data_IF_737609684224
#
_entry.id   IF_737609684224
#
_cell.length_a   1.000
_cell.length_b   1.000
_cell.length_c   1.000
_cell.angle_alpha   90.00
_cell.angle_beta   90.00
_cell.angle_gamma   90.00
#
_symmetry.space_group_name_H-M   'P 1'
#
loop_
_entity.id
_entity.type
_entity.pdbx_description
1 polymer ?
#
# COMPACT_ATOMS: atom_id res chain seq x y z
N UNK A 1 10.66 -0.36 1.31
CA UNK A 1 11.28 0.46 2.43
C UNK A 1 11.98 2.05 2.30
N UNK A 2 12.43 2.41 3.02
CA UNK A 2 12.70 3.95 2.85
C UNK A 2 14.05 3.70 2.75
N UNK A 3 14.55 4.80 2.35
CA UNK A 3 16.65 5.04 2.32
C UNK A 3 16.72 5.05 4.15
N UNK A 4 16.49 6.03 4.93
CA UNK A 4 16.54 6.07 5.86
C UNK A 4 16.54 5.28 6.61
N UNK A 5 15.63 4.43 6.66
CA UNK A 5 15.37 2.92 7.40
C UNK A 5 16.27 2.17 7.09
N UNK A 6 16.74 2.20 5.91
CA UNK A 6 17.33 0.87 5.41
C UNK A 6 19.00 0.61 5.04
N UNK A 7 19.52 1.90 5.02
CA UNK A 7 20.70 2.33 5.36
C UNK A 7 20.91 2.52 7.15
N UNK A 8 20.04 3.49 7.63
CA UNK A 8 20.55 3.61 8.97
C UNK A 8 20.12 3.01 10.25
N UNK A 9 19.11 2.16 9.99
CA UNK A 9 18.57 0.92 11.04
C UNK A 9 19.05 0.00 10.75
N UNK A 10 18.86 -0.52 9.04
CA UNK A 10 19.11 -2.25 8.99
C UNK A 10 20.72 -2.41 8.31
N UNK A 11 21.54 -1.19 7.96
CA UNK A 11 22.47 -1.03 7.93
C UNK A 11 22.85 -2.02 6.18
N UNK A 12 22.03 -1.76 5.41
CA UNK A 12 21.99 -2.57 4.31
C UNK A 12 22.00 -1.11 2.75
N UNK A 13 22.21 -1.76 1.55
CA UNK A 13 22.40 -0.41 0.82
C UNK A 13 21.23 -0.20 0.61
N UNK A 14 20.58 0.68 -0.25
CA UNK A 14 19.77 1.51 -0.85
C UNK A 14 19.84 1.97 -2.56
N UNK A 15 20.77 1.23 -2.92
CA UNK A 15 21.47 1.20 -4.27
C UNK A 15 20.84 0.22 -5.06
N UNK A 16 19.85 0.96 -6.22
CA UNK A 16 19.54 0.52 -7.60
C UNK A 16 18.31 -0.14 -6.86
N UNK A 17 17.05 -0.03 -5.43
CA UNK A 17 15.99 -0.48 -4.86
C UNK A 17 15.22 -1.17 -6.16
N UNK A 18 14.85 -0.94 -7.04
CA UNK A 18 14.10 -1.36 -8.11
C UNK A 18 15.10 -2.61 -8.49
N UNK A 19 16.10 -3.01 -8.79
CA UNK A 19 16.56 -3.86 -9.65
C UNK A 19 16.67 -4.86 -8.06
N UNK A 20 17.24 -4.56 -7.10
CA UNK A 20 16.74 -5.51 -5.70
C UNK A 20 15.47 -5.73 -5.73
N UNK A 21 14.39 -4.88 -5.41
CA UNK A 21 12.94 -5.86 -5.58
C UNK A 21 12.45 -6.67 -6.73
N UNK A 22 12.87 -6.43 -8.29
CA UNK A 22 13.19 -7.20 -9.00
C UNK A 22 13.95 -8.75 -8.34
N UNK A 23 14.78 -8.50 -8.11
CA UNK A 23 15.71 -10.04 -7.80
C UNK A 23 15.03 -10.52 -6.91
N UNK A 24 14.67 -10.12 -6.05
CA UNK A 24 13.94 -10.64 -4.72
C UNK A 24 12.33 -11.02 -5.38
N UNK A 25 11.61 -10.62 -5.90
CA UNK A 25 10.69 -11.30 -6.48
C UNK A 25 10.95 -12.46 -7.36
N UNK A 26 11.45 -12.64 -8.37
CA UNK A 26 12.28 -13.64 -8.74
C UNK A 26 12.49 -15.05 -8.15
N UNK A 27 13.28 -14.74 -7.11
CA UNK A 27 13.24 -16.09 -5.97
C UNK A 27 11.92 -15.86 -5.36
N UNK A 28 11.17 -15.24 -4.48
CA UNK A 28 10.20 -15.62 -4.11
C UNK A 28 9.05 -15.70 -4.42
N UNK A 29 8.46 -15.64 -5.87
CA UNK A 29 7.51 -16.31 -6.52
C UNK A 29 7.66 -17.69 -6.97
N UNK A 30 8.89 -18.14 -7.67
CA UNK A 30 8.80 -19.48 -7.61
C UNK A 30 9.15 -20.23 -6.48
N UNK A 31 9.32 -19.96 -5.80
CA UNK A 31 9.16 -20.52 -3.92
C UNK A 31 7.79 -20.69 -3.52
N UNK A 32 7.18 -19.57 -4.02
CA UNK A 32 5.68 -19.59 -3.32
C UNK A 32 4.70 -20.59 -4.34
N UNK A 33 4.95 -20.90 -5.86
CA UNK A 33 4.90 -21.16 -6.67
C UNK A 33 4.98 -22.85 -6.58
N UNK A 34 5.91 -23.15 -7.10
CA UNK A 34 6.65 -24.08 -7.60
C UNK A 34 7.09 -24.79 -6.55
N UNK A 35 8.18 -24.23 -5.21
CA UNK A 35 8.68 -24.65 -3.94
C UNK A 35 10.06 -25.06 -4.60
N UNK A 36 10.90 -24.34 -6.02
CA UNK A 36 11.54 -24.39 -6.19
C UNK A 36 12.39 -23.18 -6.76
N UNK A 37 13.57 -22.74 -6.95
CA UNK A 37 13.97 -21.19 -7.95
C UNK A 37 15.29 -22.05 -8.19
N UNK A 38 15.95 -21.60 -9.51
CA UNK A 38 17.28 -21.29 -9.78
C UNK A 38 17.38 -19.93 -10.32
N UNK A 39 17.80 -19.31 -9.89
CA UNK A 39 17.84 -18.11 -10.12
C UNK A 39 19.64 -17.14 -10.31
N UNK A 40 19.99 -16.24 -10.96
CA UNK A 40 21.37 -15.59 -10.84
C UNK A 40 20.90 -14.41 -11.21
N UNK A 41 20.80 -13.37 -10.21
CA UNK A 41 20.64 -11.98 -10.34
C UNK A 41 21.33 -11.42 -9.25
N UNK A 42 21.57 -9.97 -9.76
CA UNK A 42 22.73 -8.59 -9.11
C UNK A 42 22.30 -8.92 -7.82
N UNK A 43 21.63 -8.94 -7.03
CA UNK A 43 21.35 -8.89 -5.90
C UNK A 43 20.95 -10.07 -4.63
N UNK A 44 20.46 -11.12 -6.14
CA UNK A 44 20.67 -12.65 -5.33
C UNK A 44 20.78 -13.49 -5.66
N UNK A 45 21.52 -14.60 -5.64
CA UNK A 45 21.45 -15.60 -6.27
C UNK A 45 21.06 -17.16 -5.40
N UNK A 46 20.07 -17.65 -5.63
CA UNK A 46 19.41 -18.96 -4.85
C UNK A 46 19.34 -20.01 -6.71
N UNK A 47 19.84 -21.06 -5.54
CA UNK A 47 19.46 -22.16 -6.31
C UNK A 47 19.03 -23.13 -5.10
N UNK A 48 17.34 -23.75 -5.13
CA UNK A 48 16.88 -24.31 -3.98
C UNK A 48 15.47 -24.86 -4.60
N UNK A 49 15.88 -26.35 -4.16
CA UNK A 49 14.57 -27.40 -4.66
C UNK A 49 14.52 -28.25 -3.74
N UNK A 50 13.33 -27.89 -2.57
CA UNK A 50 13.47 -28.90 -1.98
C UNK A 50 11.55 -28.29 -0.70
N UNK A 51 11.20 -27.02 -1.07
CA UNK A 51 10.05 -26.60 -0.26
C UNK A 51 8.52 -27.48 -1.44
N UNK A 52 8.00 -27.84 -0.41
CA UNK A 52 6.27 -28.15 -0.98
C UNK A 52 5.75 -26.97 -0.74
N UNK A 53 5.31 -26.22 -2.38
CA UNK A 53 4.57 -25.26 -2.02
C UNK A 53 3.21 -25.92 -1.02
N UNK A 54 2.11 -25.11 -0.08
CA UNK A 54 1.14 -25.34 0.17
C UNK A 54 0.05 -25.86 -0.98
N UNK A 55 -1.05 -26.33 -0.54
CA UNK A 55 -2.02 -26.28 -1.89
C UNK A 55 -2.94 -25.25 -2.60
N UNK A 56 -2.40 -23.98 -1.82
CA UNK A 56 -2.73 -22.60 -2.64
C UNK A 56 -1.64 -21.47 -2.69
N UNK A 57 -1.20 -21.40 -3.19
CA UNK A 57 -0.36 -19.94 -3.46
C UNK A 57 -1.15 -18.62 -2.54
N UNK A 58 0.18 -18.38 -1.86
CA UNK A 58 -0.28 -16.88 -1.13
C UNK A 58 -0.16 -15.59 -2.05
N UNK A 59 -1.07 -14.96 -1.76
CA UNK A 59 -0.90 -13.89 -3.01
C UNK A 59 0.46 -12.97 -2.64
N UNK A 60 1.26 -12.39 -3.76
CA UNK A 60 2.26 -11.57 -3.41
C UNK A 60 1.54 -9.99 -3.50
N UNK A 61 1.88 -9.51 -3.09
CA UNK A 61 1.59 -8.01 -3.35
C UNK A 61 2.83 -6.66 -2.22
N UNK A 62 2.98 -5.39 -3.54
CA UNK A 62 4.41 -5.27 -2.91
C UNK A 62 3.89 -3.75 -2.77
N UNK A 63 4.42 -2.88 -1.99
CA UNK A 63 4.14 -1.27 -1.12
C UNK A 63 4.77 -0.55 -2.29
N UNK A 64 4.37 -0.03 -3.32
CA UNK A 64 4.69 0.95 -4.54
C UNK A 64 4.16 1.90 -4.66
N UNK A 65 4.21 2.82 -4.90
CA UNK A 65 4.22 4.18 -5.37
C UNK A 65 4.17 5.32 -6.27
N UNK A 66 5.59 4.50 -6.38
CA UNK A 66 6.57 5.41 -7.93
C UNK A 66 6.18 4.53 -9.26
N UNK A 67 6.40 4.83 -10.31
CA UNK A 67 6.37 4.07 -11.73
C UNK A 67 6.58 2.79 -11.90
N UNK A 68 8.23 3.15 -11.82
CA UNK A 68 8.99 1.92 -12.14
C UNK A 68 8.79 0.78 -10.59
N UNK A 69 8.21 1.18 -9.53
CA UNK A 69 7.68 0.05 -8.19
C UNK A 69 6.41 -0.52 -8.60
N UNK A 70 5.68 0.40 -8.96
CA UNK A 70 3.95 0.14 -9.76
C UNK A 70 4.62 -0.96 -10.87
N UNK A 71 5.16 -0.46 -11.94
CA UNK A 71 5.26 -1.39 -13.41
C UNK A 71 5.90 -2.74 -12.87
N UNK A 72 6.91 -2.64 -11.76
CA UNK A 72 7.33 -4.34 -11.24
C UNK A 72 6.23 -4.84 -10.82
N UNK A 73 5.43 -4.24 -9.84
CA UNK A 73 4.15 -4.43 -9.12
C UNK A 73 3.27 -5.51 -9.92
N UNK A 74 2.97 -4.63 -11.28
CA UNK A 74 1.29 -5.10 -12.07
C UNK A 74 3.06 -6.53 -13.02
N UNK A 75 3.96 -6.43 -12.80
CA UNK A 75 4.18 -7.16 -14.47
C UNK A 75 4.70 -8.70 -13.51
N UNK A 76 4.74 -8.53 -12.14
CA UNK A 76 5.48 -9.35 -11.33
C UNK A 76 4.27 -10.26 -10.13
N UNK A 77 3.26 -9.69 -9.76
CA UNK A 77 2.41 -9.66 -8.22
C UNK A 77 1.52 -9.38 -8.51
N UNK A 78 0.44 -9.55 -7.47
CA UNK A 78 -1.20 -9.57 -7.53
C UNK A 78 -1.73 -8.28 -7.24
N UNK A 79 -0.98 -7.40 -6.89
CA UNK A 79 -1.22 -5.99 -7.03
C UNK A 79 -0.61 -5.35 -5.83
N UNK A 80 -1.19 -3.91 -5.22
CA UNK A 80 -0.17 -2.82 -4.56
C UNK A 80 -0.60 -2.64 -3.29
N UNK A 81 0.01 -2.60 -2.44
CA UNK A 81 -0.26 -2.01 -1.20
C UNK A 81 0.08 -0.84 -1.14
N UNK A 82 -1.29 0.48 -0.72
CA UNK A 82 -0.89 1.56 -0.42
C UNK A 82 -0.79 2.29 1.07
N UNK A 83 -0.06 2.86 1.36
CA UNK A 83 -0.27 3.84 2.49
C UNK A 83 -0.20 5.52 2.20
N UNK A 84 -0.97 5.60 3.05
CA UNK A 84 -1.04 7.00 2.72
C UNK A 84 -1.67 7.94 1.26
N UNK A 85 -2.41 7.17 0.28
CA UNK A 85 -2.68 7.68 -1.00
C UNK A 85 -3.88 7.60 -0.58
N UNK A 86 -4.28 8.95 -1.18
CA UNK A 86 -6.17 9.04 -1.61
C UNK A 86 -7.11 8.86 -3.17
N UNK A 87 -8.39 9.30 -3.17
CA UNK A 87 -8.63 8.64 -4.37
C UNK A 87 -7.80 9.40 -5.48
N UNK A 88 -7.81 10.36 -5.59
CA UNK A 88 -7.16 10.98 -7.08
C UNK A 88 -6.20 10.63 -7.05
N UNK A 89 -5.26 10.60 -5.89
CA UNK A 89 -3.75 9.51 -6.46
C UNK A 89 -3.74 8.41 -7.44
N UNK A 90 -4.79 7.55 -6.56
CA UNK A 90 -5.61 6.41 -7.26
C UNK A 90 -5.58 6.74 -8.46
N UNK A 91 -7.17 7.04 -8.81
CA UNK A 91 -7.67 6.98 -10.23
C UNK A 91 -6.71 7.58 -11.02
N UNK A 92 -5.71 8.66 -10.97
CA UNK A 92 -5.01 9.68 -11.59
C UNK A 92 -3.55 8.73 -11.90
N UNK A 93 -3.16 8.12 -10.72
CA UNK A 93 -1.73 7.58 -10.91
C UNK A 93 -1.32 6.73 -10.78
N UNK A 94 -2.41 5.56 -9.97
CA UNK A 94 -1.98 4.33 -9.27
C UNK A 94 -2.73 3.68 -10.47
N UNK A 95 -3.91 3.15 -9.99
CA UNK A 95 -4.49 2.24 -10.94
C UNK A 95 -4.20 2.47 -12.40
N UNK A 96 -4.03 3.22 -13.34
CA UNK A 96 -3.71 3.48 -14.83
C UNK A 96 -2.34 2.77 -15.23
N UNK A 97 -1.20 2.77 -14.11
CA UNK A 97 0.27 2.46 -14.40
C UNK A 97 0.23 0.87 -13.82
N UNK A 98 -0.59 0.63 -12.77
CA UNK A 98 -0.60 -0.90 -12.21
C UNK A 98 -1.07 -1.65 -13.29
N UNK A 99 -3.01 -1.57 -13.70
CA UNK A 99 -3.15 -2.08 -14.86
C UNK A 99 -2.51 -2.34 -16.01
N UNK A 100 -1.83 -0.95 -16.56
CA UNK A 100 -1.40 -1.23 -18.09
C UNK A 100 -0.30 -2.12 -17.96
N UNK A 101 0.53 -2.44 -16.94
CA UNK A 101 1.58 -3.14 -16.46
C UNK A 101 1.47 -4.54 -16.38
N UNK A 102 0.54 -4.88 -15.79
CA UNK A 102 -0.44 -5.80 -15.80
C UNK A 102 -0.62 -6.59 -16.69
N UNK A 103 -1.39 -5.65 -17.80
CA UNK A 103 -2.16 -6.33 -19.05
C UNK A 103 -0.91 -6.32 -20.29
N UNK A 104 0.54 -5.38 -20.14
CA UNK A 104 1.25 -5.31 -20.95
C UNK A 104 2.06 -7.03 -20.93
N UNK A 105 2.25 -7.61 -19.20
CA UNK A 105 2.68 -8.58 -18.76
C UNK A 105 1.46 -10.20 -19.16
N UNK A 106 0.44 -10.05 -19.58
CA UNK A 106 -0.59 -11.09 -19.60
C UNK A 106 -1.12 -11.44 -18.02
N UNK A 107 -0.96 -10.73 -17.39
CA UNK A 107 -1.98 -10.85 -16.13
C UNK A 107 -3.16 -10.28 -16.09
N UNK A 108 -3.85 -11.25 -14.74
CA UNK A 108 -4.99 -10.75 -13.96
C UNK A 108 -5.30 -9.19 -14.04
N UNK A 109 -6.17 -8.59 -13.21
CA UNK A 109 -6.61 -7.27 -13.08
C UNK A 109 -5.68 -7.01 -11.63
N UNK A 110 -4.94 -6.02 -11.50
CA UNK A 110 -3.96 -6.25 -9.98
C UNK A 110 -5.23 -5.58 -9.04
N UNK A 111 -4.89 -6.06 -7.86
CA UNK A 111 -5.50 -5.75 -6.60
C UNK A 111 -4.88 -4.41 -5.86
N UNK A 112 -5.72 -3.44 -5.86
CA UNK A 112 -5.12 -2.30 -4.93
C UNK A 112 -5.59 -2.18 -3.79
N UNK A 113 -4.63 -2.59 -2.68
CA UNK A 113 -5.41 -2.28 -1.34
C UNK A 113 -5.16 -0.89 -0.91
N UNK A 114 -6.11 -0.46 -0.43
CA UNK A 114 -6.19 0.97 0.20
C UNK A 114 -6.31 0.88 1.74
N UNK A 115 -4.46 1.25 2.32
CA UNK A 115 -4.77 1.46 3.59
C UNK A 115 -4.51 2.78 4.31
N UNK A 116 -5.46 3.38 4.98
CA UNK A 116 -5.43 4.62 5.48
C UNK A 116 -6.12 4.74 7.02
N UNK A 117 -5.54 5.65 7.90
CA UNK A 117 -6.15 5.83 9.10
C UNK A 117 -7.65 6.38 9.17
N UNK A 118 -8.44 5.32 9.77
CA UNK A 118 -10.09 5.56 9.72
C UNK A 118 -10.36 6.20 11.26
N UNK A 119 -11.44 7.16 11.16
CA UNK A 119 -11.83 7.22 12.68
C UNK A 119 -13.66 7.45 12.55
N UNK A 120 -14.39 6.94 12.93
CA UNK A 120 -15.92 7.67 12.94
C UNK A 120 -16.50 8.37 14.59
N UNK A 121 -16.32 9.80 14.46
CA UNK A 121 -16.55 10.66 15.06
C UNK A 121 -17.05 11.85 14.60
N UNK A 122 -17.62 12.94 15.82
CA UNK A 122 -18.21 14.12 15.64
C UNK A 122 -17.63 15.15 15.72
N UNK A 123 -16.36 15.10 16.54
CA UNK A 123 -15.06 15.91 16.12
C UNK A 123 -14.29 15.56 15.26
N UNK A 124 -14.69 15.61 13.85
CA UNK A 124 -13.40 15.13 12.27
C UNK A 124 -12.48 16.10 12.20
N UNK A 125 -12.19 17.55 13.07
CA UNK A 125 -11.52 18.59 12.85
C UNK A 125 -10.42 17.58 13.76
N UNK A 126 -10.65 18.18 14.92
CA UNK A 126 -9.87 17.68 16.10
C UNK A 126 -9.01 15.79 15.88
N UNK A 127 -9.56 14.79 15.38
CA UNK A 127 -8.98 14.30 14.80
C UNK A 127 -8.20 13.99 13.78
N UNK A 128 -8.67 14.93 12.58
CA UNK A 128 -7.83 14.93 11.66
C UNK A 128 -6.46 16.09 11.83
N UNK A 129 -6.67 16.88 12.78
CA UNK A 129 -5.37 17.59 13.71
C UNK A 129 -4.51 16.76 14.34
N UNK A 130 -4.96 15.95 15.28
CA UNK A 130 -3.87 14.70 15.70
C UNK A 130 -3.30 13.62 14.80
N UNK A 131 -3.86 13.23 14.00
CA UNK A 131 -3.54 12.24 12.58
C UNK A 131 -2.45 13.28 11.93
N UNK A 132 -2.90 14.61 11.64
CA UNK A 132 -1.56 15.57 11.22
C UNK A 132 -0.16 15.44 11.82
N UNK A 133 -0.49 15.47 13.11
CA UNK A 133 0.75 15.60 13.92
C UNK A 133 1.30 14.08 14.59
N UNK A 134 0.71 13.22 14.06
CA UNK A 134 1.33 11.83 14.55
C UNK A 134 1.82 11.41 13.21
N UNK A 135 1.31 11.58 12.03
CA UNK A 135 1.84 11.13 10.85
C UNK A 135 2.42 12.02 9.93
N UNK A 136 3.05 13.14 10.57
CA UNK A 136 3.80 14.21 9.74
C UNK A 136 5.08 13.60 9.33
N UNK A 137 5.95 12.51 9.64
CA UNK A 137 6.52 11.92 9.04
C UNK A 137 6.81 11.41 7.66
N UNK A 138 5.48 11.75 7.34
CA UNK A 138 5.39 10.98 5.97
C UNK A 138 4.66 12.64 4.79
N UNK A 139 4.95 13.39 5.47
CA UNK A 139 5.38 14.91 4.76
C UNK A 139 6.26 14.87 4.48
N UNK A 140 6.85 14.37 5.10
CA UNK A 140 8.60 14.80 4.92
C UNK A 140 9.52 13.72 3.94
N UNK A 141 8.56 12.66 3.78
CA UNK A 141 9.54 11.87 2.83
C UNK A 141 8.94 12.07 1.96
N UNK A 142 9.88 11.82 0.76
CA UNK A 142 9.67 12.34 -0.90
C UNK A 142 8.72 11.96 -1.95
N UNK A 143 8.72 10.25 -1.47
CA UNK A 143 7.61 9.18 -1.95
C UNK A 143 6.14 9.25 -1.87
N UNK A 144 5.92 9.69 -0.27
CA UNK A 144 4.92 10.55 -0.10
C UNK A 144 4.27 11.89 0.18
N UNK A 145 4.84 12.44 -0.36
CA UNK A 145 5.26 14.05 -0.48
C UNK A 145 4.75 14.02 -1.82
N UNK A 146 5.40 13.26 -2.88
CA UNK A 146 4.91 13.30 -4.15
C UNK A 146 3.37 13.21 -4.31
N UNK A 147 2.69 11.78 -3.92
CA UNK A 147 1.21 11.26 -3.16
C UNK A 147 0.64 12.21 -2.75
N UNK A 148 0.97 13.09 -1.77
CA UNK A 148 0.62 13.95 -1.43
C UNK A 148 -0.20 15.47 -2.00
N UNK A 149 0.93 15.54 -2.92
CA UNK A 149 1.43 16.86 -3.70
C UNK A 149 0.32 16.68 -4.92
N UNK A 150 -0.20 14.98 -5.59
CA UNK A 150 -0.94 14.74 -6.31
C UNK A 150 -2.15 14.92 -5.89
N UNK A 151 -2.51 14.57 -5.15
CA UNK A 151 -3.76 14.36 -4.03
C UNK A 151 -4.51 15.94 -3.92
N UNK A 152 -3.58 16.90 -3.67
CA UNK A 152 -3.61 18.29 -3.59
C UNK A 152 -3.76 18.78 -2.02
N UNK A 153 -3.00 17.99 -1.37
CA UNK A 153 -2.77 18.18 0.00
C UNK A 153 -1.60 18.27 0.81
N UNK A 154 -2.00 19.27 2.06
CA UNK A 154 -0.65 19.70 2.60
C UNK A 154 0.28 18.52 3.79
N UNK A 155 -1.21 18.20 4.64
CA UNK A 155 -0.84 17.24 5.88
C UNK A 155 -1.33 15.57 5.21
N UNK A 156 -0.61 14.72 5.94
CA UNK A 156 -0.89 13.35 5.71
C UNK A 156 -2.42 12.95 6.33
N UNK A 157 -2.85 13.65 7.28
CA UNK A 157 -4.29 13.56 8.10
C UNK A 157 -5.35 14.16 7.03
N UNK A 158 -5.32 14.86 6.09
CA UNK A 158 -6.02 15.31 4.80
C UNK A 158 -6.26 13.53 4.04
N UNK A 159 -5.64 12.80 4.02
CA UNK A 159 -5.98 11.66 3.49
C UNK A 159 -7.18 10.68 4.31
N UNK A 160 -6.93 11.02 5.64
CA UNK A 160 -7.17 9.91 6.62
C UNK A 160 -8.56 10.05 6.85
N UNK A 161 -9.93 8.92 6.33
CA UNK A 161 -10.93 8.56 6.25
C UNK A 161 -11.44 8.75 7.94
N UNK A 162 -11.92 10.29 7.87
CA UNK A 162 -12.84 10.46 9.49
C UNK A 162 -13.95 11.25 8.94
N UNK A 163 -14.62 10.93 9.93
CA UNK A 163 -16.09 12.08 10.23
C UNK A 163 -17.05 10.96 10.69
N UNK A 164 -18.38 11.49 10.68
CA UNK A 164 -19.29 10.69 11.10
C UNK A 164 -19.40 9.54 9.95
N UNK A 165 -20.29 8.37 10.42
CA UNK A 165 -20.63 7.61 10.10
C UNK A 165 -21.09 7.57 8.27
N UNK A 166 -21.65 8.77 8.21
CA UNK A 166 -22.28 8.95 6.98
C UNK A 166 -21.58 9.75 6.16
N UNK A 167 -20.63 10.49 6.34
CA UNK A 167 -19.11 10.92 5.96
C UNK A 167 -17.72 9.81 5.48
N UNK A 168 -17.82 9.27 6.35
CA UNK A 168 -17.13 7.78 6.05
C UNK A 168 -17.12 7.04 5.40
N UNK A 169 -18.94 6.58 5.33
CA UNK A 169 -19.31 5.82 4.35
C UNK A 169 -18.98 6.71 2.29
N UNK A 170 -19.42 7.49 2.47
CA UNK A 170 -18.86 8.72 1.37
C UNK A 170 -17.49 8.55 1.20
N UNK A 171 -16.75 8.85 1.87
CA UNK A 171 -15.07 8.76 1.49
C UNK A 171 -14.48 6.81 1.04
N UNK A 172 -15.25 6.39 2.12
CA UNK A 172 -14.48 4.65 1.56
C UNK A 172 -15.32 4.83 -0.01
N UNK A 173 -16.44 4.97 -0.21
CA UNK A 173 -17.17 4.92 -1.49
C UNK A 173 -16.01 6.14 -2.78
N UNK A 174 -15.65 6.87 -2.39
CA UNK A 174 -14.96 7.81 -2.89
C UNK A 174 -13.34 6.72 -3.43
N UNK A 175 -12.75 6.02 -2.43
CA UNK A 175 -11.67 4.85 -2.74
C UNK A 175 -11.97 4.02 -3.58
N UNK A 176 -13.37 3.47 -3.45
CA UNK A 176 -13.54 1.99 -3.97
C UNK A 176 -14.07 2.76 -5.65
N UNK A 177 -14.62 3.77 -6.18
CA UNK A 177 -15.08 4.12 -7.57
C UNK A 177 -13.70 5.12 -8.10
N UNK A 178 -12.34 5.19 -7.19
CA UNK A 178 -10.99 5.51 -7.66
C UNK A 178 -10.29 4.34 -8.05
N UNK A 179 -11.14 3.01 -7.89
CA UNK A 179 -10.05 1.81 -8.08
C UNK A 179 -9.36 1.22 -7.37
N UNK A 180 -9.80 1.24 -5.62
CA UNK A 180 -9.22 0.75 -4.31
C UNK A 180 -9.99 -0.60 -4.72
N UNK A 181 -9.36 -2.04 -4.52
CA UNK A 181 -9.90 -2.80 -4.53
C UNK A 181 -10.39 -3.95 -2.88
N UNK A 182 -9.94 -3.24 -2.12
CA UNK A 182 -10.03 -3.57 -0.89
C UNK A 182 -8.96 -1.93 0.34
N UNK A 183 -9.87 -2.04 1.19
CA UNK A 183 -9.55 -1.00 2.19
C UNK A 183 -9.29 -2.14 3.53
N UNK A 184 -7.96 -1.55 4.22
CA UNK A 184 -7.43 -1.95 4.96
C UNK A 184 -7.13 -0.94 5.99
N UNK A 185 -7.95 -0.82 6.92
CA UNK A 185 -8.58 0.34 8.27
C UNK A 185 -7.48 0.28 9.16
N UNK A 186 -6.49 1.40 9.46
CA UNK A 186 -6.42 1.35 10.73
C UNK A 186 -6.58 2.35 11.40
N UNK A 187 -6.88 1.56 12.86
CA UNK A 187 -8.21 2.16 13.85
C UNK A 187 -7.60 3.43 14.04
N UNK A 188 -8.08 4.54 14.29
CA UNK A 188 -7.25 5.55 14.70
C UNK A 188 -8.26 6.44 15.59
N UNK A 189 -7.86 6.82 17.21
CA UNK A 189 -8.82 7.78 17.39
C UNK A 189 -8.19 8.37 18.83
N UNK A 190 -8.30 8.95 19.33
CA UNK A 190 -8.17 10.09 20.62
C UNK A 190 -8.64 9.31 21.64
N UNK A 191 -9.42 8.73 21.55
CA UNK A 191 -10.54 8.67 23.33
C UNK A 191 -11.19 6.93 22.26
N UNK A 192 -11.17 5.73 23.60
CA UNK A 192 -11.92 4.35 23.43
C UNK A 192 -12.52 4.77 22.72
N UNK A 193 -13.89 5.77 23.16
CA UNK A 193 -14.52 5.67 22.26
C UNK A 193 -15.44 5.57 21.09
N UNK A 194 -13.83 6.69 20.39
CA UNK A 194 -13.71 6.86 18.82
C UNK A 194 -13.39 5.64 18.61
N UNK A 195 -12.50 4.51 18.95
CA UNK A 195 -11.92 3.48 18.58
C UNK A 195 -12.81 2.31 18.62
N UNK A 196 -14.27 2.39 19.88
CA UNK A 196 -15.12 1.24 19.94
C UNK A 196 -16.31 1.61 18.71
N UNK A 197 -16.72 2.99 18.54
CA UNK A 197 -17.52 3.43 17.41
C UNK A 197 -16.88 3.18 15.95
N UNK A 198 -15.64 3.11 15.45
CA UNK A 198 -14.99 2.89 14.13
C UNK A 198 -15.06 1.60 14.39
N UNK A 199 -14.89 0.83 15.17
CA UNK A 199 -14.90 -0.97 15.41
C UNK A 199 -16.50 -1.00 15.22
N UNK A 200 -17.35 -0.75 15.72
CA UNK A 200 -18.55 -1.13 15.50
C UNK A 200 -18.51 -0.94 13.66
N UNK A 201 -18.97 0.33 13.68
CA UNK A 201 -18.82 0.59 12.10
C UNK A 201 -18.53 0.12 10.82
N UNK A 202 -17.62 -0.30 11.40
CA UNK A 202 -16.41 -1.53 9.87
C UNK A 202 -16.82 -2.76 10.08
N UNK A 203 -17.20 -3.08 11.63
CA UNK A 203 -17.78 -4.82 11.51
C UNK A 203 -19.14 -4.45 10.81
N UNK A 204 -20.07 -3.43 10.72
CA UNK A 204 -21.49 -3.16 9.81
C UNK A 204 -21.09 -3.47 8.19
N UNK A 205 -20.03 -3.29 8.08
CA UNK A 205 -19.43 -3.37 6.24
C UNK A 205 -19.02 -4.68 6.12
N UNK A 206 -19.19 -5.67 7.15
CA UNK A 206 -18.32 -7.04 6.75
C UNK A 206 -19.90 -7.67 6.75
#
# INVERSE_FOLDING_TARGET
>A
SHKPVVEGYLGMSFDRPIRHLIDYLEVLVPLLTDGRVDYDGEAFTTHFDSVRPGHRTPSVMVAALGEQALRVSGRRTDGTILWMVGPRTIEDHIRPRLVASADSANRASPRIVCSLPICVTDDAHGVREAANQVFAVYGQLPSYRAMLDREGVQHPGEVAVIGNEEEVSIQLGELERAGATEFSALEFGRSSDEFVRTREFLRGLL
#
